data_IF_967639077721
#
_entry.id   IF_967639077721
#
_cell.length_a   1.000
_cell.length_b   1.000
_cell.length_c   1.000
_cell.angle_alpha   90.00
_cell.angle_beta   90.00
_cell.angle_gamma   90.00
#
_symmetry.space_group_name_H-M   'P 1'
#
loop_
_entity.id
_entity.type
_entity.pdbx_description
1 polymer ?
#
# COMPACT_ATOMS: atom_id res chain seq x y z
N UNK A 1 -35.24 -31.07 -15.90
CA UNK A 1 -35.98 -31.32 -14.73
C UNK A 1 -36.49 -29.36 -14.27
N UNK A 2 -37.82 -29.80 -14.33
CA UNK A 2 -38.82 -28.88 -14.12
C UNK A 2 -38.76 -27.82 -12.80
N UNK A 3 -38.63 -29.29 -11.75
CA UNK A 3 -38.44 -28.64 -10.27
C UNK A 3 -37.30 -27.84 -10.22
N UNK A 4 -36.03 -28.14 -10.69
CA UNK A 4 -34.97 -27.57 -10.52
C UNK A 4 -34.92 -26.49 -11.38
N UNK A 5 -35.34 -26.05 -12.36
CA UNK A 5 -35.16 -24.55 -12.88
C UNK A 5 -36.51 -23.74 -12.06
N UNK A 6 -37.62 -24.07 -11.62
CA UNK A 6 -38.45 -23.22 -10.42
C UNK A 6 -37.48 -23.24 -9.24
N UNK A 7 -36.62 -23.91 -9.06
CA UNK A 7 -35.66 -23.75 -7.56
C UNK A 7 -35.29 -22.44 -7.92
N UNK A 8 -34.09 -22.96 -9.11
CA UNK A 8 -32.88 -22.04 -9.29
C UNK A 8 -33.58 -20.64 -10.00
N UNK A 9 -34.66 -20.29 -10.04
CA UNK A 9 -35.16 -18.97 -10.33
C UNK A 9 -35.97 -18.57 -9.11
N UNK A 10 -36.24 -19.00 -7.99
CA UNK A 10 -36.60 -18.82 -6.51
C UNK A 10 -35.23 -18.67 -5.88
N UNK A 11 -33.94 -19.19 -6.03
CA UNK A 11 -32.59 -18.75 -5.33
C UNK A 11 -32.14 -17.42 -5.94
N UNK A 12 -32.20 -17.24 -7.07
CA UNK A 12 -31.91 -16.04 -8.19
C UNK A 12 -32.68 -15.12 -7.64
N UNK A 13 -33.79 -14.94 -7.13
CA UNK A 13 -34.41 -13.98 -7.02
C UNK A 13 -34.45 -13.51 -5.54
N UNK A 14 -33.77 -14.37 -4.65
CA UNK A 14 -33.30 -13.90 -3.56
C UNK A 14 -31.75 -13.47 -3.27
N UNK A 15 -31.22 -14.51 -4.23
CA UNK A 15 -29.66 -13.55 -4.31
C UNK A 15 -29.63 -12.21 -4.67
N UNK A 16 -30.87 -11.67 -5.62
CA UNK A 16 -30.75 -10.52 -6.64
C UNK A 16 -31.23 -9.49 -5.03
N UNK A 17 -32.56 -9.59 -4.79
CA UNK A 17 -33.53 -8.93 -3.61
C UNK A 17 -32.38 -8.69 -2.60
N UNK A 18 -31.60 -9.34 -2.20
CA UNK A 18 -30.63 -9.56 -1.03
C UNK A 18 -29.47 -8.65 -1.42
N UNK A 19 -28.87 -8.61 -2.64
CA UNK A 19 -27.59 -8.24 -3.13
C UNK A 19 -28.12 -6.19 -3.80
N UNK A 20 -29.51 -6.34 -3.89
CA UNK A 20 -29.98 -4.80 -4.40
C UNK A 20 -30.30 -4.02 -2.64
N UNK A 21 -30.71 -4.76 -1.21
CA UNK A 21 -30.65 -4.70 -0.04
C UNK A 21 -29.14 -3.72 0.11
N UNK A 22 -27.97 -4.97 0.08
CA UNK A 22 -27.02 -4.61 0.75
C UNK A 22 -26.27 -2.99 -0.53
N UNK A 23 -26.60 -2.97 -2.07
CA UNK A 23 -26.41 -1.88 -2.31
C UNK A 23 -26.76 -0.73 -2.11
N UNK A 24 -28.00 -1.00 -0.90
CA UNK A 24 -28.78 0.40 -0.48
C UNK A 24 -28.11 0.96 0.55
N UNK A 25 -27.08 -0.66 1.33
CA UNK A 25 -26.16 0.06 2.45
C UNK A 25 -24.80 0.99 2.54
N UNK A 26 -24.61 2.12 3.13
CA UNK A 26 -24.16 2.80 3.28
C UNK A 26 -23.15 2.34 4.63
N UNK A 27 -22.20 1.78 4.63
CA UNK A 27 -21.03 1.33 5.56
C UNK A 27 -19.96 2.50 5.51
N UNK A 28 -19.92 3.15 6.60
CA UNK A 28 -19.02 4.03 6.60
C UNK A 28 -18.17 4.15 8.67
N UNK A 29 -16.86 4.01 8.44
CA UNK A 29 -16.52 3.72 9.76
C UNK A 29 -15.31 4.72 10.64
N UNK A 30 -15.72 5.32 11.20
CA UNK A 30 -15.00 6.23 12.54
C UNK A 30 -15.26 7.55 11.71
N UNK A 31 -14.73 8.53 12.21
CA UNK A 31 -14.83 9.74 12.06
C UNK A 31 -14.44 10.29 11.00
N UNK A 32 -12.86 9.41 10.55
CA UNK A 32 -12.29 9.46 8.92
C UNK A 32 -12.71 9.35 7.96
N UNK A 33 -14.25 8.56 8.49
CA UNK A 33 -15.34 8.35 7.35
C UNK A 33 -14.83 7.50 5.97
N UNK A 34 -14.25 6.56 6.12
CA UNK A 34 -13.39 5.56 5.47
C UNK A 34 -15.09 4.81 5.11
N UNK A 35 -15.22 4.44 3.29
CA UNK A 35 -16.19 3.65 3.32
C UNK A 35 -15.85 2.18 3.07
N UNK A 36 -16.86 1.54 3.65
CA UNK A 36 -16.36 -0.36 3.79
C UNK A 36 -17.20 -1.22 2.97
N UNK A 37 -16.74 -1.92 2.23
CA UNK A 37 -17.68 -2.91 1.38
C UNK A 37 -18.39 -4.01 2.30
N UNK A 38 -19.79 -4.43 1.90
CA UNK A 38 -20.54 -5.30 2.75
C UNK A 38 -20.51 -6.54 1.54
N UNK A 39 -20.17 -7.72 1.68
CA UNK A 39 -20.24 -8.98 0.68
C UNK A 39 -21.18 -10.06 1.33
N UNK A 40 -22.06 -10.10 0.41
CA UNK A 40 -23.19 -11.35 0.43
C UNK A 40 -22.28 -12.44 0.04
N UNK A 41 -22.82 -13.58 0.73
CA UNK A 41 -21.92 -15.54 0.41
C UNK A 41 -23.29 -16.03 0.41
N UNK A 42 -23.62 -16.80 -0.57
CA UNK A 42 -25.06 -17.40 -0.70
C UNK A 42 -24.36 -18.99 -0.69
N UNK A 43 -23.17 -19.64 -0.52
CA UNK A 43 -22.28 -21.13 -0.75
C UNK A 43 -22.66 -21.16 0.53
N UNK A 44 -22.76 -22.74 0.29
CA UNK A 44 -23.07 -24.03 1.23
C UNK A 44 -21.90 -23.79 2.40
N UNK A 45 -20.62 -23.35 2.13
CA UNK A 45 -19.82 -23.32 2.75
C UNK A 45 -18.85 -22.01 2.95
N UNK A 46 -18.15 -21.18 3.88
CA UNK A 46 -17.36 -19.94 4.07
C UNK A 46 -16.59 -19.89 3.68
N UNK A 47 -15.83 -19.50 2.40
CA UNK A 47 -14.09 -19.60 2.13
C UNK A 47 -13.13 -18.75 3.52
N UNK A 48 -12.35 -19.30 3.30
CA UNK A 48 -11.19 -18.85 4.33
C UNK A 48 -11.11 -17.08 4.07
N UNK A 49 -11.55 -16.44 2.93
CA UNK A 49 -11.51 -15.03 2.58
C UNK A 49 -12.66 -14.44 2.79
N UNK A 50 -13.75 -14.80 3.44
CA UNK A 50 -14.76 -14.22 3.85
C UNK A 50 -14.51 -13.80 5.48
N UNK A 51 -13.68 -14.35 5.97
CA UNK A 51 -13.06 -13.95 6.98
C UNK A 51 -12.23 -12.52 7.47
N UNK A 52 -11.62 -12.14 6.19
CA UNK A 52 -10.82 -10.96 6.18
C UNK A 52 -11.55 -9.69 5.66
N UNK A 53 -12.90 -10.31 5.78
CA UNK A 53 -13.52 -8.83 5.29
C UNK A 53 -15.12 -8.94 5.71
N UNK A 54 -16.13 -7.85 6.15
CA UNK A 54 -17.21 -7.82 6.29
C UNK A 54 -18.43 -8.86 5.11
N UNK A 55 -18.48 -9.88 5.23
CA UNK A 55 -19.11 -10.66 5.29
C UNK A 55 -20.18 -11.33 5.56
N UNK A 56 -21.49 -11.21 4.95
CA UNK A 56 -22.66 -11.76 4.94
C UNK A 56 -23.35 -12.79 4.46
N UNK A 57 -23.10 -13.88 5.49
CA UNK A 57 -23.35 -15.14 5.24
C UNK A 57 -25.38 -15.52 4.82
N UNK A 58 -25.80 -15.89 3.63
CA UNK A 58 -26.95 -15.50 3.45
C UNK A 58 -27.42 -17.22 3.48
N UNK A 59 -28.67 -17.47 4.20
CA UNK A 59 -29.27 -19.10 4.16
C UNK A 59 -30.41 -18.94 4.38
N UNK A 60 -31.29 -19.47 3.82
CA UNK A 60 -32.31 -19.28 3.60
C UNK A 60 -33.34 -20.75 3.89
N UNK A 61 -34.38 -20.58 4.15
CA UNK A 61 -35.38 -21.89 5.20
C UNK A 61 -35.75 -22.95 3.91
N UNK A 62 -35.39 -22.98 2.26
CA UNK A 62 -35.36 -23.99 1.90
C UNK A 62 -34.42 -24.67 1.24
N UNK A 63 -33.61 -24.04 2.07
CA UNK A 63 -32.00 -25.16 1.80
C UNK A 63 -31.40 -25.45 3.42
N UNK A 64 -31.99 -24.64 4.71
CA UNK A 64 -31.28 -24.61 5.74
C UNK A 64 -32.52 -24.54 7.01
N UNK A 65 -32.84 -25.05 7.98
CA UNK A 65 -33.52 -24.60 8.82
C UNK A 65 -32.31 -22.85 9.95
N UNK A 66 -34.01 -22.74 10.75
CA UNK A 66 -32.87 -21.79 11.54
C UNK A 66 -31.62 -22.04 12.30
N UNK A 67 -32.10 -23.06 13.02
CA UNK A 67 -31.47 -23.44 14.61
C UNK A 67 -29.70 -24.02 13.79
N UNK A 68 -29.95 -24.26 12.19
CA UNK A 68 -28.67 -24.52 11.71
C UNK A 68 -27.86 -23.63 11.27
N UNK A 69 -28.43 -22.67 11.08
CA UNK A 69 -27.77 -21.11 10.76
C UNK A 69 -27.20 -20.38 12.45
N UNK A 70 -28.15 -20.86 12.81
CA UNK A 70 -28.10 -19.89 14.52
C UNK A 70 -26.82 -21.11 15.18
N UNK A 71 -26.46 -22.13 15.15
CA UNK A 71 -25.51 -23.22 15.91
C UNK A 71 -24.33 -22.35 14.67
N UNK A 72 -24.13 -22.45 13.27
CA UNK A 72 -23.05 -22.27 12.75
C UNK A 72 -22.65 -20.64 13.15
N UNK A 73 -23.19 -19.73 13.41
CA UNK A 73 -23.30 -18.54 14.45
C UNK A 73 -22.17 -18.78 15.82
N UNK A 74 -23.19 -19.37 16.25
CA UNK A 74 -22.55 -19.76 17.56
C UNK A 74 -21.04 -20.70 18.10
N UNK A 75 -20.96 -21.83 16.18
CA UNK A 75 -20.07 -22.05 16.52
C UNK A 75 -18.83 -20.91 15.95
N UNK A 76 -18.87 -20.37 15.16
CA UNK A 76 -17.97 -18.85 14.42
C UNK A 76 -17.92 -18.02 16.29
N UNK A 77 -16.27 -18.08 16.10
CA UNK A 77 -15.60 -16.95 17.28
C UNK A 77 -16.36 -15.66 17.42
N UNK A 78 -16.82 -15.10 18.87
CA UNK A 78 -17.12 -14.07 18.71
C UNK A 78 -16.22 -12.78 17.89
N UNK A 79 -14.93 -13.21 18.45
CA UNK A 79 -14.66 -12.01 16.92
C UNK A 79 -15.00 -12.00 15.83
N UNK A 80 -15.20 -13.08 15.13
CA UNK A 80 -15.53 -13.19 13.65
C UNK A 80 -16.49 -12.16 13.01
N UNK A 81 -15.67 -11.88 12.27
CA UNK A 81 -16.25 -10.42 11.39
C UNK A 81 -17.69 -11.25 10.73
N UNK A 82 -17.90 -12.60 10.41
CA UNK A 82 -18.67 -12.77 9.46
C UNK A 82 -20.34 -12.02 10.17
N UNK A 83 -21.49 -11.83 9.43
CA UNK A 83 -22.84 -11.97 9.82
C UNK A 83 -23.30 -13.29 9.09
N UNK A 84 -24.49 -13.84 9.96
CA UNK A 84 -24.90 -14.46 9.66
C UNK A 84 -26.43 -14.33 9.23
N UNK A 85 -27.59 -14.72 8.02
CA UNK A 85 -28.35 -14.05 7.67
C UNK A 85 -29.64 -15.29 7.46
N UNK A 86 -30.52 -15.39 8.11
CA UNK A 86 -31.69 -16.47 7.46
C UNK A 86 -32.55 -15.70 6.99
N UNK A 87 -33.46 -16.06 6.21
CA UNK A 87 -34.43 -15.71 5.39
C UNK A 87 -35.56 -16.73 5.58
N UNK A 88 -36.53 -16.76 6.39
CA UNK A 88 -37.50 -18.19 6.87
C UNK A 88 -38.06 -18.35 5.49
N UNK A 89 -38.68 -19.25 5.05
CA UNK A 89 -39.35 -20.29 3.96
C UNK A 89 -41.02 -19.69 5.00
N UNK A 90 -41.37 -19.06 3.98
CA UNK A 90 -42.76 -18.66 3.93
C UNK A 90 -43.20 -18.30 3.00
N UNK A 91 -45.01 -18.81 2.65
CA UNK A 91 -46.30 -18.62 1.69
C UNK A 91 -45.45 -20.04 0.60
N UNK A 92 -44.56 -21.34 1.00
CA UNK A 92 -43.83 -21.56 0.18
C UNK A 92 -44.31 -21.84 -0.97
N UNK A 93 -45.43 -22.57 -0.89
CA UNK A 93 -46.65 -23.35 -1.96
C UNK A 93 -47.13 -21.90 -3.33
N UNK A 94 -47.52 -21.26 -2.28
CA UNK A 94 -47.82 -19.71 -3.42
C UNK A 94 -46.80 -19.42 -4.49
N UNK A 95 -45.78 -19.26 -3.53
CA UNK A 95 -44.32 -19.01 -4.08
C UNK A 95 -44.16 -19.77 -5.47
N UNK A 96 -43.67 -21.07 -4.97
CA UNK A 96 -44.15 -22.21 -6.19
C UNK A 96 -44.56 -21.84 -7.32
N UNK A 97 -46.05 -21.86 -7.03
CA UNK A 97 -47.11 -21.52 -8.26
C UNK A 97 -46.65 -20.33 -8.83
N UNK A 98 -46.79 -18.78 -8.11
CA UNK A 98 -46.71 -18.20 -9.33
C UNK A 98 -44.99 -18.02 -9.66
N UNK A 99 -44.27 -19.11 -9.46
CA UNK A 99 -43.04 -18.76 -9.94
C UNK A 99 -43.30 -19.94 -11.41
N UNK A 100 -43.98 -20.66 -11.12
CA UNK A 100 -44.59 -21.92 -12.23
C UNK A 100 -45.22 -21.15 -13.25
N UNK A 101 -46.10 -20.36 -12.99
CA UNK A 101 -46.91 -19.27 -14.30
C UNK A 101 -45.95 -17.87 -14.46
N UNK A 102 -45.09 -17.75 -13.79
CA UNK A 102 -44.22 -16.96 -14.39
C UNK A 102 -43.28 -17.76 -15.50
N UNK A 103 -42.81 -18.29 -15.29
CA UNK A 103 -41.69 -19.27 -16.14
C UNK A 103 -42.91 -19.93 -17.15
N UNK A 104 -44.16 -20.35 -17.45
CA UNK A 104 -44.82 -20.86 -18.37
C UNK A 104 -45.15 -19.22 -19.24
N UNK A 105 -45.73 -18.63 -18.48
CA UNK A 105 -45.81 -16.94 -19.42
C UNK A 105 -44.75 -16.65 -20.17
N UNK A 106 -43.91 -16.89 -19.50
CA UNK A 106 -42.26 -16.09 -20.02
C UNK A 106 -42.24 -17.12 -21.44
N UNK A 107 -42.04 -18.42 -20.80
CA UNK A 107 -41.59 -19.63 -22.15
C UNK A 107 -42.30 -19.04 -23.31
N UNK A 108 -43.45 -19.05 -23.04
CA UNK A 108 -44.72 -19.25 -24.47
C UNK A 108 -44.62 -17.67 -24.94
N UNK A 109 -44.37 -16.82 -24.47
CA UNK A 109 -44.13 -15.32 -24.81
C UNK A 109 -42.76 -15.18 -25.77
N UNK A 110 -42.11 -16.29 -25.22
CA UNK A 110 -40.52 -16.22 -26.07
C UNK A 110 -40.41 -16.88 -27.43
N UNK A 111 -41.57 -17.92 -27.42
CA UNK A 111 -41.52 -19.12 -28.31
C UNK A 111 -42.18 -18.68 -29.17
N UNK A 112 -43.48 -17.49 -29.12
CA UNK A 112 -44.38 -17.49 -30.40
C UNK A 112 -44.37 -16.50 -31.01
N UNK A 113 -43.11 -15.48 -30.52
CA UNK A 113 -42.95 -14.22 -31.31
C UNK A 113 -44.37 -13.34 -31.63
N UNK A 114 -44.46 -12.19 -32.35
CA UNK A 114 -45.66 -11.46 -32.69
C UNK A 114 -46.66 -11.96 -33.41
N UNK A 115 -48.01 -12.00 -32.69
CA UNK A 115 -48.69 -13.01 -33.72
C UNK A 115 -49.50 -11.68 -34.78
N UNK A 116 -49.69 -12.41 -35.50
CA UNK A 116 -50.34 -11.61 -36.98
C UNK A 116 -51.71 -11.86 -36.68
N UNK A 117 -52.84 -12.73 -36.56
CA UNK A 117 -53.71 -12.33 -36.00
C UNK A 117 -54.71 -11.96 -34.48
N UNK A 118 -55.51 -11.12 -34.75
CA UNK A 118 -56.72 -10.27 -34.03
C UNK A 118 -56.61 -11.42 -32.90
N UNK A 119 -56.68 -13.12 -32.67
CA UNK A 119 -56.90 -14.19 -31.61
C UNK A 119 -55.59 -14.17 -30.75
N UNK A 120 -54.29 -14.36 -31.57
CA UNK A 120 -53.05 -14.33 -31.31
C UNK A 120 -52.57 -12.98 -30.53
N UNK A 121 -53.43 -11.72 -30.99
CA UNK A 121 -52.78 -10.87 -30.18
C UNK A 121 -53.53 -10.83 -28.82
N UNK A 122 -54.70 -11.27 -28.40
CA UNK A 122 -55.58 -11.27 -27.36
C UNK A 122 -54.66 -11.88 -26.74
N UNK A 123 -54.60 -13.54 -26.95
CA UNK A 123 -53.87 -14.69 -25.95
C UNK A 123 -52.29 -14.01 -25.40
N UNK A 124 -51.64 -13.12 -26.40
CA UNK A 124 -50.09 -12.59 -26.05
C UNK A 124 -50.87 -11.68 -24.95
N UNK A 125 -51.91 -11.10 -24.82
CA UNK A 125 -52.07 -9.89 -23.94
C UNK A 125 -52.58 -10.43 -23.02
N UNK A 126 -53.16 -11.49 -22.79
CA UNK A 126 -53.35 -12.40 -21.66
C UNK A 126 -52.31 -13.40 -20.91
N UNK A 127 -51.23 -13.69 -21.58
CA UNK A 127 -49.78 -14.14 -21.30
C UNK A 127 -49.33 -13.19 -20.78
N UNK A 128 -49.38 -11.67 -20.94
CA UNK A 128 -48.44 -10.88 -20.73
C UNK A 128 -48.99 -10.26 -19.75
N UNK A 129 -50.37 -10.01 -18.96
CA UNK A 129 -51.15 -9.73 -18.16
C UNK A 129 -50.91 -11.11 -16.68
N UNK A 130 -50.87 -12.62 -17.06
CA UNK A 130 -50.14 -13.59 -16.06
C UNK A 130 -49.09 -13.06 -15.73
N UNK A 131 -47.64 -13.18 -17.04
CA UNK A 131 -46.56 -12.80 -16.20
C UNK A 131 -46.54 -11.65 -15.26
N UNK A 132 -47.29 -10.19 -15.48
CA UNK A 132 -47.33 -9.43 -14.63
C UNK A 132 -47.96 -9.35 -12.90
N UNK A 133 -48.79 -10.06 -13.09
CA UNK A 133 -49.82 -10.70 -11.92
C UNK A 133 -48.44 -11.54 -11.19
N UNK A 134 -47.82 -12.45 -11.88
CA UNK A 134 -47.18 -13.51 -11.12
C UNK A 134 -46.07 -12.98 -10.95
N UNK A 135 -45.12 -11.62 -11.09
CA UNK A 135 -44.19 -11.15 -10.89
C UNK A 135 -44.47 -10.30 -9.64
N UNK A 136 -45.70 -9.75 -9.70
CA UNK A 136 -46.46 -8.80 -8.49
C UNK A 136 -46.73 -9.48 -7.30
N UNK A 137 -46.66 -10.87 -7.48
CA UNK A 137 -47.14 -12.14 -6.41
C UNK A 137 -46.04 -12.23 -5.91
N UNK A 138 -44.95 -12.54 -6.96
CA UNK A 138 -43.87 -13.34 -6.07
C UNK A 138 -42.83 -11.96 -5.66
N UNK A 139 -43.07 -11.24 -5.73
CA UNK A 139 -42.43 -9.74 -5.18
C UNK A 139 -43.06 -9.47 -3.64
N UNK A 140 -44.39 -9.54 -3.85
CA UNK A 140 -45.09 -9.71 -2.33
C UNK A 140 -44.50 -10.81 -1.65
N UNK A 141 -44.66 -12.13 -1.97
CA UNK A 141 -43.91 -13.20 -1.44
C UNK A 141 -43.02 -13.16 -0.84
N UNK A 142 -41.67 -12.68 -1.19
CA UNK A 142 -40.73 -12.83 -0.85
C UNK A 142 -40.10 -10.96 -0.30
N UNK A 143 -41.15 -10.17 -0.47
CA UNK A 143 -40.94 -9.08 1.04
C UNK A 143 -41.48 -9.83 1.99
N UNK A 144 -42.56 -10.30 2.25
CA UNK A 144 -43.07 -11.07 3.87
C UNK A 144 -41.66 -11.90 3.98
N UNK A 145 -40.95 -12.94 3.15
CA UNK A 145 -40.73 -13.90 3.51
C UNK A 145 -39.14 -13.03 4.59
N UNK A 146 -38.53 -12.03 3.42
CA UNK A 146 -37.26 -10.95 4.10
C UNK A 146 -37.92 -10.29 4.93
N UNK A 147 -39.04 -9.66 5.51
CA UNK A 147 -39.58 -9.03 6.63
C UNK A 147 -38.89 -10.42 7.63
N UNK A 148 -39.72 -11.31 7.94
CA UNK A 148 -39.25 -12.60 8.15
C UNK A 148 -38.03 -12.56 9.12
N UNK A 149 -36.75 -12.12 8.55
CA UNK A 149 -35.53 -12.55 8.15
C UNK A 149 -34.64 -12.12 9.69
N UNK A 150 -33.59 -12.78 10.16
CA UNK A 150 -33.25 -12.88 11.06
C UNK A 150 -31.54 -12.51 10.85
N UNK A 151 -30.68 -12.00 11.94
CA UNK A 151 -29.91 -11.84 11.53
C UNK A 151 -28.88 -11.89 12.91
N UNK A 152 -27.70 -12.92 12.42
CA UNK A 152 -26.99 -13.23 13.86
C UNK A 152 -25.57 -12.85 13.31
N UNK A 153 -24.56 -12.52 14.73
CA UNK A 153 -23.45 -12.08 14.62
C UNK A 153 -22.38 -13.48 15.06
N UNK A 154 -21.28 -13.72 14.68
CA UNK A 154 -20.37 -14.79 15.46
C UNK A 154 -20.18 -14.39 16.87
N UNK A 155 -20.25 -15.89 17.67
CA UNK A 155 -20.72 -16.01 19.00
C UNK A 155 -22.08 -16.53 19.33
N UNK A 156 -22.94 -16.12 17.51
CA UNK A 156 -24.71 -17.09 17.97
C UNK A 156 -25.57 -15.36 18.70
N UNK A 157 -25.09 -14.39 19.02
CA UNK A 157 -25.98 -13.12 19.46
C UNK A 157 -26.66 -12.61 18.01
N UNK A 158 -28.09 -12.66 18.81
CA UNK A 158 -29.33 -12.08 17.57
C UNK A 158 -29.06 -10.41 17.32
N UNK A 159 -29.38 -9.52 16.41
CA UNK A 159 -29.18 -8.56 16.04
C UNK A 159 -31.07 -8.22 15.71
N UNK A 160 -31.48 -7.58 16.54
CA UNK A 160 -33.22 -6.97 16.55
C UNK A 160 -33.64 -5.51 16.05
N UNK A 161 -34.13 -5.55 15.52
CA UNK A 161 -34.13 -4.07 13.97
C UNK A 161 -35.53 -3.88 13.95
N UNK A 162 -35.90 -2.61 13.28
CA UNK A 162 -37.13 -2.31 12.37
C UNK A 162 -37.26 -3.29 11.16
N UNK A 163 -36.44 -3.76 10.19
CA UNK A 163 -36.02 -4.31 8.70
C UNK A 163 -34.88 -5.27 8.66
N UNK A 164 -34.75 -5.71 7.93
CA UNK A 164 -33.54 -6.53 7.86
C UNK A 164 -32.23 -5.42 6.84
N UNK A 165 -32.20 -4.28 6.51
CA UNK A 165 -31.55 -3.39 6.02
C UNK A 165 -30.80 -2.83 7.30
N UNK A 166 -31.55 -2.10 8.32
CA UNK A 166 -31.25 -1.72 9.32
C UNK A 166 -30.29 -3.12 10.39
N UNK A 167 -30.80 -4.34 10.38
CA UNK A 167 -30.63 -5.36 11.35
C UNK A 167 -28.78 -5.21 10.56
N UNK A 168 -28.79 -5.98 9.04
CA UNK A 168 -27.62 -6.06 8.39
C UNK A 168 -26.88 -4.66 8.58
N UNK A 169 -26.72 -3.38 8.56
CA UNK A 169 -26.20 -2.26 8.64
C UNK A 169 -25.59 -2.28 10.30
N UNK A 170 -26.22 -2.67 11.55
CA UNK A 170 -26.11 -2.49 12.45
C UNK A 170 -24.81 -3.94 12.77
N UNK A 171 -25.13 -5.12 12.40
CA UNK A 171 -24.30 -6.31 12.41
C UNK A 171 -23.07 -6.14 11.43
N UNK A 172 -22.58 -5.19 10.77
CA UNK A 172 -21.89 -4.72 9.86
C UNK A 172 -20.80 -3.67 10.56
N UNK A 173 -21.62 -2.43 11.36
CA UNK A 173 -20.89 -2.24 12.02
C UNK A 173 -20.09 -2.47 13.29
N UNK A 174 -20.60 -3.59 13.45
CA UNK A 174 -19.76 -4.44 14.85
C UNK A 174 -18.96 -5.17 14.79
N UNK A 175 -19.47 -5.60 13.11
CA UNK A 175 -18.21 -6.70 12.07
C UNK A 175 -16.77 -5.92 12.02
N UNK A 176 -16.64 -4.72 11.53
CA UNK A 176 -15.86 -3.84 11.76
C UNK A 176 -15.13 -3.36 12.84
N UNK A 177 -15.73 -3.56 13.94
CA UNK A 177 -14.53 -3.33 15.08
C UNK A 177 -13.92 -4.96 15.58
N UNK A 178 -14.54 -6.05 15.48
CA UNK A 178 -13.90 -7.07 15.47
C UNK A 178 -12.58 -7.41 14.08
N UNK A 179 -13.11 -6.95 12.48
CA UNK A 179 -12.22 -7.21 11.65
C UNK A 179 -10.83 -6.03 11.73
N UNK A 180 -11.25 -4.51 12.32
CA UNK A 180 -10.03 -3.43 12.68
C UNK A 180 -10.02 -2.89 13.32
N UNK A 181 -9.76 -3.98 14.95
CA UNK A 181 -9.60 -3.48 16.43
C UNK A 181 -8.42 -2.64 16.42
N UNK A 182 -7.66 -2.26 15.83
CA UNK A 182 -6.74 -1.48 15.60
C UNK A 182 -7.06 0.23 14.89
N UNK A 183 -8.23 0.23 14.08
CA UNK A 183 -8.23 1.09 13.47
C UNK A 183 -8.46 2.53 13.85
N UNK A 184 -8.84 2.65 15.49
CA UNK A 184 -9.04 3.70 16.11
C UNK A 184 -7.53 4.56 16.27
N UNK A 185 -6.60 4.12 16.24
CA UNK A 185 -5.13 4.55 16.01
C UNK A 185 -4.75 5.54 15.04
N UNK A 186 -5.39 5.47 13.58
CA UNK A 186 -5.50 6.43 12.22
C UNK A 186 -6.84 6.97 12.15
N UNK A 187 -7.98 6.66 13.22
CA UNK A 187 -9.02 7.28 13.23
C UNK A 187 -9.31 9.18 12.95
N UNK A 188 -8.65 9.95 12.17
CA UNK A 188 -8.45 11.33 11.84
C UNK A 188 -8.98 11.68 10.66
N UNK A 189 -9.61 12.66 10.90
CA UNK A 189 -9.66 13.36 9.41
C UNK A 189 -8.89 14.21 8.80
N UNK A 190 -7.34 14.42 8.95
CA UNK A 190 -6.54 15.53 8.85
C UNK A 190 -5.93 14.82 8.20
N UNK A 191 -5.39 13.61 8.43
CA UNK A 191 -4.90 12.48 7.17
C UNK A 191 -4.55 13.02 5.76
N UNK A 192 -5.62 13.56 4.89
CA UNK A 192 -5.63 13.81 3.22
C UNK A 192 -4.06 14.99 4.02
N UNK A 193 -4.53 16.07 4.68
CA UNK A 193 -3.29 17.42 5.17
C UNK A 193 -2.31 16.95 5.18
N UNK A 194 -1.98 16.06 5.86
CA UNK A 194 -0.70 15.31 6.83
C UNK A 194 0.17 14.68 5.24
N UNK A 195 -0.65 13.79 4.47
CA UNK A 195 -0.20 13.36 3.44
C UNK A 195 0.62 14.98 2.25
N UNK A 196 -0.13 15.78 2.55
CA UNK A 196 -0.04 16.90 1.53
C UNK A 196 1.20 17.56 1.63
N UNK A 197 0.89 17.80 3.06
CA UNK A 197 1.82 18.57 3.59
C UNK A 197 3.60 18.05 4.46
N UNK A 198 3.47 16.66 4.27
CA UNK A 198 4.79 16.00 4.13
C UNK A 198 5.60 15.72 2.75
N UNK A 199 4.16 15.57 1.78
CA UNK A 199 4.65 15.65 0.29
C UNK A 199 6.00 16.60 -0.03
N UNK A 200 5.40 17.43 0.36
CA UNK A 200 6.19 19.19 0.22
C UNK A 200 7.43 19.67 1.38
N UNK A 201 7.74 18.34 1.90
CA UNK A 201 8.33 18.21 2.97
C UNK A 201 8.44 18.97 4.21
N UNK A 202 7.32 19.06 4.88
CA UNK A 202 6.93 19.91 5.55
C UNK A 202 6.83 19.03 6.84
N UNK A 203 7.79 19.98 8.06
CA UNK A 203 8.56 18.64 9.62
C UNK A 203 7.37 18.88 10.31
N UNK A 204 6.17 19.77 10.08
CA UNK A 204 5.03 19.53 11.27
C UNK A 204 3.79 19.36 10.48
N UNK A 205 4.13 18.46 9.66
CA UNK A 205 2.77 17.95 9.01
C UNK A 205 1.67 17.25 9.68
N UNK A 206 2.55 16.63 11.21
CA UNK A 206 1.23 15.40 11.91
C UNK A 206 0.65 16.87 12.51
N UNK A 207 0.89 18.54 12.38
CA UNK A 207 -0.02 19.53 13.21
C UNK A 207 -1.59 19.41 12.82
N UNK A 208 -2.04 18.97 11.67
CA UNK A 208 -3.11 18.48 11.01
C UNK A 208 -3.85 17.24 11.39
N UNK A 209 -3.16 16.57 12.75
CA UNK A 209 -3.93 15.19 13.33
C UNK A 209 -3.87 15.43 14.96
N UNK A 210 -3.58 17.10 14.98
CA UNK A 210 -3.50 17.22 16.76
C UNK A 210 -2.15 17.07 17.22
N UNK A 211 -1.29 16.16 16.29
CA UNK A 211 0.28 16.30 17.30
C UNK A 211 1.05 17.10 16.82
N UNK A 212 2.56 17.53 18.44
CA UNK A 212 3.15 18.51 18.15
C UNK A 212 4.18 18.40 17.16
N UNK A 213 4.36 17.20 16.09
CA UNK A 213 5.10 16.98 14.87
C UNK A 213 6.14 16.24 15.09
N UNK A 214 6.34 15.51 16.18
CA UNK A 214 6.83 14.81 17.05
C UNK A 214 6.86 12.78 16.47
N UNK A 215 7.08 12.62 15.15
CA UNK A 215 7.30 11.33 14.91
C UNK A 215 6.93 9.87 16.03
N UNK A 216 7.94 10.44 17.29
CA UNK A 216 8.28 9.52 17.83
C UNK A 216 7.13 9.27 18.82
N UNK A 217 6.46 9.93 19.09
CA UNK A 217 5.20 10.32 20.37
C UNK A 217 4.01 9.83 18.84
N UNK A 218 3.61 9.62 17.69
CA UNK A 218 2.37 9.94 16.66
C UNK A 218 2.35 7.89 16.63
N UNK A 219 1.48 7.77 17.14
CA UNK A 219 1.00 6.12 17.55
C UNK A 219 1.02 5.48 15.97
N UNK A 220 0.55 5.80 15.16
CA UNK A 220 0.90 5.75 13.34
C UNK A 220 1.99 5.95 12.94
N UNK A 221 2.78 6.53 13.02
CA UNK A 221 4.34 6.39 13.05
C UNK A 221 5.27 5.53 13.40
N UNK A 222 5.47 5.52 14.87
CA UNK A 222 5.78 4.27 15.56
C UNK A 222 5.63 2.98 15.09
N UNK A 223 4.12 2.65 14.38
CA UNK A 223 3.77 0.93 14.29
C UNK A 223 4.07 1.20 12.67
N UNK A 224 4.05 1.90 12.05
CA UNK A 224 4.94 2.00 10.49
C UNK A 224 6.49 1.80 10.46
N UNK A 225 6.74 2.34 11.48
CA UNK A 225 8.25 2.53 11.59
C UNK A 225 8.78 0.80 12.13
N UNK A 226 7.85 0.60 12.65
CA UNK A 226 8.19 -0.98 13.40
C UNK A 226 8.04 -2.00 12.38
N UNK A 227 7.08 -2.17 11.47
CA UNK A 227 6.69 -2.48 10.92
C UNK A 227 7.75 -2.86 9.13
N UNK A 228 8.46 -1.36 8.73
CA UNK A 228 9.58 -1.49 7.97
C UNK A 228 10.41 -2.43 8.78
N UNK A 229 11.17 -2.53 9.53
CA UNK A 229 12.00 -3.45 9.90
C UNK A 229 13.73 -2.87 9.21
N UNK A 230 13.43 -4.68 8.40
CA UNK A 230 14.62 -4.78 7.69
C UNK A 230 14.30 -4.32 6.20
N UNK A 231 13.16 -3.69 5.80
CA UNK A 231 12.53 -2.74 4.79
C UNK A 231 11.70 -3.50 3.69
N UNK A 232 10.42 -2.69 3.50
CA UNK A 232 8.98 -3.17 2.83
C UNK A 232 9.22 -2.35 1.49
N UNK A 233 8.19 -2.97 0.45
CA UNK A 233 7.81 -1.99 -0.27
C UNK A 233 6.86 -1.29 -0.08
N UNK A 234 6.26 -0.33 -0.54
CA UNK A 234 5.32 0.87 -0.15
C UNK A 234 3.85 0.04 -0.38
N UNK A 235 3.44 -1.31 -1.42
CA UNK A 235 2.42 -1.73 -1.37
C UNK A 235 1.98 -3.25 -0.43
N UNK A 236 2.82 -3.35 0.35
CA UNK A 236 3.00 -4.63 1.01
C UNK A 236 2.79 -3.93 2.53
N UNK A 237 3.57 -2.19 3.03
CA UNK A 237 2.94 -1.90 3.63
C UNK A 237 1.50 -1.10 3.73
N UNK A 238 0.98 -0.42 2.48
CA UNK A 238 -0.28 -0.74 2.47
C UNK A 238 -1.18 -1.83 2.89
N UNK A 239 -0.94 -2.98 1.94
CA UNK A 239 -1.75 -4.13 2.30
C UNK A 239 -1.83 -4.43 3.85
N UNK A 240 -0.84 -4.51 4.47
CA UNK A 240 -0.55 -4.32 6.20
C UNK A 240 -1.59 -3.58 6.66
N UNK A 241 -1.43 -2.45 6.53
CA UNK A 241 -2.34 -1.49 7.58
C UNK A 241 -3.39 -1.05 6.69
N UNK A 242 -4.23 -1.37 5.35
CA UNK A 242 -5.25 -0.59 5.13
C UNK A 242 -6.18 -2.38 5.17
N UNK A 243 -5.48 -3.69 5.49
CA UNK A 243 -5.93 -4.82 5.75
C UNK A 243 -6.79 -4.78 7.12
N UNK A 244 -6.81 -6.59 6.91
CA UNK A 244 -7.45 -7.21 8.68
C UNK A 244 -6.94 -6.18 9.71
N UNK A 245 -6.84 -6.28 10.53
CA UNK A 245 -6.98 -5.94 12.23
C UNK A 245 -7.00 -4.21 12.13
N UNK A 246 -6.23 -3.59 11.23
CA UNK A 246 -5.76 -2.16 10.74
C UNK A 246 -6.70 -1.11 10.57
N UNK A 247 -7.14 -1.43 9.51
CA UNK A 247 -8.69 -1.08 8.18
C UNK A 247 -8.19 0.79 7.94
N UNK A 248 -6.86 1.14 8.05
CA UNK A 248 -6.50 2.63 8.21
C UNK A 248 -6.87 2.86 6.87
N UNK A 249 -6.86 3.94 6.70
CA UNK A 249 -6.68 5.34 4.88
C UNK A 249 -5.57 5.09 4.45
N UNK A 250 -5.99 5.03 3.65
CA UNK A 250 -4.47 4.96 2.44
C UNK A 250 -3.45 6.51 2.92
N UNK A 251 -4.98 7.26 3.00
CA UNK A 251 -4.37 9.11 3.53
C UNK A 251 -3.10 8.66 4.45
N UNK A 252 -3.85 7.98 5.56
CA UNK A 252 -3.02 7.89 6.95
C UNK A 252 -1.88 6.77 7.03
N UNK A 253 -1.93 6.46 5.86
CA UNK A 253 -0.62 5.21 5.91
C UNK A 253 0.86 5.80 4.89
N UNK A 254 0.23 6.38 4.03
CA UNK A 254 1.19 7.02 2.99
C UNK A 254 1.59 8.52 3.52
N UNK A 255 0.79 9.04 4.69
CA UNK A 255 1.29 10.13 5.29
C UNK A 255 2.15 9.77 6.02
N UNK A 256 1.74 9.16 7.17
CA UNK A 256 2.72 8.15 7.93
C UNK A 256 4.09 8.22 7.25
N UNK A 257 4.10 7.46 6.47
CA UNK A 257 5.51 6.97 5.65
C UNK A 257 6.41 8.16 5.07
N UNK A 258 5.42 9.30 4.85
CA UNK A 258 6.53 10.48 4.12
C UNK A 258 6.54 11.32 5.36
N UNK A 259 5.74 11.54 6.59
CA UNK A 259 6.39 11.92 7.75
C UNK A 259 7.70 11.21 8.44
N UNK A 260 7.47 10.42 8.11
CA UNK A 260 8.71 9.28 8.64
C UNK A 260 10.35 9.98 7.50
N UNK A 261 9.83 9.79 6.08
CA UNK A 261 10.88 10.09 5.39
C UNK A 261 11.12 11.27 5.95
N UNK A 262 10.73 12.20 5.42
CA UNK A 262 10.83 13.75 6.49
C UNK A 262 11.68 14.07 7.23
N UNK A 263 10.86 13.45 8.19
CA UNK A 263 12.18 13.40 9.79
C UNK A 263 13.22 12.93 9.23
N UNK A 264 13.59 12.23 8.37
CA UNK A 264 15.07 11.14 7.85
C UNK A 264 14.90 10.26 8.78
N UNK A 265 13.89 9.03 9.77
CA UNK A 265 14.22 8.13 10.54
C UNK A 265 13.93 6.82 9.25
N UNK A 266 13.29 6.82 7.88
CA UNK A 266 13.57 6.06 6.75
C UNK A 266 14.12 6.49 5.44
N UNK A 267 13.83 5.88 4.80
CA UNK A 267 14.66 6.55 3.41
C UNK A 267 13.91 5.61 2.25
N UNK A 268 13.88 6.26 1.29
CA UNK A 268 13.09 5.47 0.43
C UNK A 268 14.00 5.84 -0.48
N UNK A 269 13.56 4.35 -1.40
CA UNK A 269 14.59 4.04 -2.60
C UNK A 269 13.71 3.71 -3.77
N UNK A 270 13.70 3.75 -4.77
CA UNK A 270 13.40 3.87 -6.76
C UNK A 270 13.87 1.75 -6.63
N UNK A 271 12.89 1.27 -7.53
CA UNK A 271 13.49 0.00 -8.48
C UNK A 271 14.93 -0.22 -8.86
N UNK A 272 16.28 0.49 -8.71
CA UNK A 272 17.26 1.05 -8.92
C UNK A 272 17.87 1.09 -7.96
N UNK A 273 17.44 1.31 -6.81
CA UNK A 273 18.12 1.69 -5.18
C UNK A 273 19.08 3.11 -5.67
N UNK A 274 17.83 3.57 -5.79
CA UNK A 274 18.60 5.63 -5.88
C UNK A 274 17.45 6.11 -4.50
N UNK A 275 17.98 7.13 -4.24
CA UNK A 275 17.51 7.55 -2.64
C UNK A 275 16.54 8.35 -3.31
N UNK A 276 14.77 8.42 -3.13
CA UNK A 276 14.18 9.65 -3.72
C UNK A 276 13.76 10.39 -2.55
N UNK A 277 13.46 11.52 -2.61
CA UNK A 277 12.71 12.32 -1.35
C UNK A 277 11.47 12.30 -1.61
N UNK A 278 10.64 12.71 -0.47
CA UNK A 278 8.93 12.67 -0.39
C UNK A 278 8.31 13.64 -1.55
N UNK A 279 8.81 14.95 -2.15
CA UNK A 279 8.45 15.38 -2.89
C UNK A 279 8.33 14.68 -4.17
N UNK A 280 8.83 14.52 -4.51
CA UNK A 280 9.10 12.95 -5.97
C UNK A 280 7.86 11.97 -5.40
N UNK A 281 7.63 11.53 -4.43
CA UNK A 281 6.68 10.27 -4.17
C UNK A 281 5.58 10.67 -4.21
N UNK A 282 4.66 10.36 -5.51
CA UNK A 282 3.11 10.36 -5.32
C UNK A 282 2.36 8.99 -4.76
N UNK A 283 1.11 9.08 -4.96
CA UNK A 283 0.46 7.70 -4.73
C UNK A 283 0.97 6.68 -5.25
N UNK A 284 1.06 6.98 -6.50
CA UNK A 284 1.58 5.69 -7.38
C UNK A 284 3.20 4.84 -7.22
N UNK A 285 3.56 6.18 -7.31
CA UNK A 285 5.64 5.35 -6.81
C UNK A 285 5.72 5.38 -5.47
N UNK A 286 4.66 5.98 -4.57
CA UNK A 286 4.92 5.04 -3.20
C UNK A 286 4.29 3.63 -3.10
N UNK A 287 3.79 3.01 -3.71
CA UNK A 287 3.51 1.19 -3.53
C UNK A 287 4.50 0.81 -4.51
N UNK A 288 5.41 1.24 -5.22
CA UNK A 288 6.83 0.89 -5.87
C UNK A 288 7.87 0.78 -5.14
N UNK A 289 8.04 1.65 -4.48
CA UNK A 289 9.05 2.43 -3.03
C UNK A 289 9.41 0.75 -2.27
N UNK A 290 10.86 1.27 -2.50
CA UNK A 290 11.06 0.19 -0.76
C UNK A 290 11.77 1.66 0.11
N UNK A 291 10.97 1.08 0.95
CA UNK A 291 11.21 2.03 2.21
C UNK A 291 12.12 1.23 3.31
N UNK A 292 13.47 1.67 4.12
CA UNK A 292 14.27 1.21 4.98
C UNK A 292 14.14 1.87 6.37
N UNK A 293 14.43 1.46 7.34
CA UNK A 293 14.75 2.19 8.35
C UNK A 293 15.90 2.84 8.37
N UNK A 294 16.62 4.33 8.93
CA UNK A 294 17.76 4.51 9.15
C UNK A 294 18.23 4.05 10.72
N UNK A 295 19.29 3.77 10.97
CA UNK A 295 20.19 3.68 11.85
C UNK A 295 20.82 4.89 12.73
N UNK A 296 20.77 5.94 12.17
CA UNK A 296 21.38 7.47 12.17
C UNK A 296 20.73 8.72 12.09
N UNK A 297 20.60 9.58 12.51
CA UNK A 297 19.77 10.78 12.16
C UNK A 297 20.58 11.87 11.45
N UNK A 298 20.76 12.26 11.09
CA UNK A 298 21.85 13.61 10.58
C UNK A 298 20.98 14.98 10.47
N UNK A 299 21.58 15.67 11.08
CA UNK A 299 20.92 17.07 11.16
C UNK A 299 20.89 18.01 9.70
N UNK A 300 20.46 18.89 9.80
CA UNK A 300 19.96 20.01 8.20
C UNK A 300 21.29 20.39 8.26
N UNK A 301 21.93 21.08 9.11
CA UNK A 301 23.35 22.07 9.42
C UNK A 301 24.35 20.65 8.97
N UNK A 302 24.07 19.38 9.13
CA UNK A 302 25.47 18.51 8.61
C UNK A 302 25.18 17.90 7.55
N UNK A 303 24.63 17.98 7.14
CA UNK A 303 24.04 17.97 5.34
C UNK A 303 24.21 19.18 4.63
N UNK A 304 24.43 20.33 4.87
CA UNK A 304 24.68 21.27 4.32
C UNK A 304 25.93 21.20 4.61
N UNK A 305 26.89 20.97 5.38
CA UNK A 305 28.48 20.39 5.55
C UNK A 305 28.88 19.53 4.46
N UNK A 306 27.79 18.31 4.65
CA UNK A 306 28.29 17.27 3.54
C UNK A 306 28.06 17.82 2.47
N UNK A 307 27.46 18.53 2.03
CA UNK A 307 27.04 19.41 0.39
C UNK A 307 28.42 19.81 0.44
N UNK A 308 28.66 20.85 0.88
CA UNK A 308 30.10 21.36 0.44
C UNK A 308 31.07 20.82 0.68
N UNK A 309 31.26 19.61 1.16
CA UNK A 309 32.30 18.60 0.88
C UNK A 309 32.10 17.74 -0.49
N UNK A 310 30.98 17.43 -0.68
CA UNK A 310 31.07 17.10 -2.18
C UNK A 310 30.88 17.73 -3.28
N UNK A 311 30.49 19.06 -3.10
CA UNK A 311 31.20 19.94 -4.12
C UNK A 311 32.51 20.43 -4.85
N UNK A 312 33.51 20.04 -3.76
CA UNK A 312 34.99 20.05 -4.15
C UNK A 312 35.36 19.15 -5.09
N UNK A 313 34.31 18.14 -5.42
CA UNK A 313 35.01 17.32 -5.92
C UNK A 313 33.87 16.91 -7.31
N UNK A 314 32.99 17.78 -7.31
CA UNK A 314 31.58 17.42 -8.10
C UNK A 314 31.19 18.76 -8.33
N UNK A 315 30.47 19.17 -9.43
CA UNK A 315 30.49 20.49 -10.24
C UNK A 315 28.75 20.67 -10.25
N UNK A 316 28.32 19.79 -9.95
CA UNK A 316 26.74 19.51 -10.13
C UNK A 316 26.58 20.19 -9.06
N UNK A 317 25.31 20.98 -8.40
CA UNK A 317 24.51 21.59 -7.46
C UNK A 317 23.31 20.47 -6.90
N UNK A 318 23.91 20.33 -5.98
CA UNK A 318 23.34 19.07 -5.08
C UNK A 318 22.05 19.81 -4.37
N UNK A 319 21.10 18.93 -4.77
CA UNK A 319 19.58 19.55 -3.50
C UNK A 319 19.84 19.07 -2.17
N UNK A 320 18.98 19.44 -1.63
CA UNK A 320 18.58 18.98 -0.04
C UNK A 320 17.99 17.50 -0.40
N UNK A 321 18.50 16.22 0.21
CA UNK A 321 18.01 15.14 0.45
C UNK A 321 18.67 14.57 -0.54
N UNK A 322 19.60 14.61 -1.85
CA UNK A 322 20.17 14.12 -2.49
C UNK A 322 21.28 13.57 -2.26
N UNK A 323 21.99 14.11 -1.37
CA UNK A 323 23.24 13.82 -1.07
C UNK A 323 24.18 12.51 -1.63
N UNK A 324 23.15 11.39 -0.46
CA UNK A 324 23.43 10.12 -0.71
C UNK A 324 23.42 9.61 -2.49
N UNK A 325 22.63 10.20 -3.27
CA UNK A 325 22.93 9.91 -4.57
C UNK A 325 24.17 10.24 -5.21
N UNK A 326 24.81 11.19 -4.82
CA UNK A 326 25.88 11.49 -5.44
C UNK A 326 27.74 10.83 -4.38
N UNK A 327 27.30 10.33 -3.10
CA UNK A 327 28.41 9.57 -2.72
C UNK A 327 29.18 8.92 -3.59
N UNK A 328 28.77 7.88 -4.44
CA UNK A 328 29.44 7.43 -5.21
C UNK A 328 30.30 7.55 -5.89
N UNK A 329 29.72 8.63 -6.64
CA UNK A 329 30.68 9.73 -7.65
C UNK A 329 31.88 10.24 -6.71
N UNK A 330 31.66 11.16 -5.71
CA UNK A 330 32.54 11.57 -4.90
C UNK A 330 33.73 10.89 -4.51
N UNK A 331 33.46 9.68 -4.07
CA UNK A 331 34.61 8.71 -3.60
C UNK A 331 35.47 8.14 -4.58
N UNK A 332 34.43 8.22 -5.94
CA UNK A 332 35.30 7.38 -7.08
C UNK A 332 35.99 8.87 -7.78
N UNK A 333 36.03 9.91 -7.74
CA UNK A 333 36.37 11.21 -8.20
C UNK A 333 37.70 11.71 -6.82
N UNK A 334 37.80 11.48 -5.59
CA UNK A 334 38.68 11.20 -4.64
C UNK A 334 39.55 10.27 -4.60
N UNK A 335 39.35 9.22 -4.82
CA UNK A 335 39.89 7.81 -5.45
C UNK A 335 41.00 8.44 -6.80
N UNK A 336 40.17 8.31 -7.86
CA UNK A 336 41.10 9.14 -8.88
C UNK A 336 42.04 10.13 -8.47
N UNK A 337 41.60 10.69 -7.98
CA UNK A 337 42.44 12.15 -7.83
C UNK A 337 43.51 11.33 -6.68
N UNK A 338 43.57 11.14 -6.05
CA UNK A 338 44.52 10.26 -5.00
C UNK A 338 45.39 9.06 -5.87
N UNK A 339 44.93 8.58 -6.92
CA UNK A 339 45.87 7.81 -7.53
C UNK A 339 46.95 8.73 -8.84
N UNK A 340 46.38 9.40 -8.80
CA UNK A 340 47.03 10.90 -9.42
C UNK A 340 48.15 12.02 -8.66
N UNK A 341 48.06 11.79 -7.08
CA UNK A 341 48.98 12.21 -6.42
C UNK A 341 50.04 11.33 -5.57
N UNK A 342 50.27 10.31 -6.51
CA UNK A 342 51.07 9.73 -6.18
C UNK A 342 51.82 8.16 -7.17
N UNK A 343 52.48 7.62 -6.85
CA UNK A 343 53.15 6.82 -8.20
C UNK A 343 54.42 6.24 -7.85
N UNK A 344 55.54 5.61 -8.66
CA UNK A 344 56.29 4.69 -8.66
C UNK A 344 57.39 6.17 -8.39
N UNK A 345 58.76 6.10 -7.67
CA UNK A 345 59.48 6.72 -7.96
C UNK A 345 60.15 7.32 -8.85
N UNK A 346 60.64 8.96 -9.01
CA UNK A 346 60.24 9.59 -8.09
C UNK A 346 59.31 10.42 -7.19
N UNK A 347 58.25 9.75 -8.04
CA UNK A 347 56.94 10.27 -7.27
C UNK A 347 56.67 10.20 -5.98
N UNK A 348 55.84 10.56 -4.88
CA UNK A 348 55.38 10.50 -3.67
C UNK A 348 54.77 9.29 -3.67
N UNK A 349 55.08 8.41 -2.39
CA UNK A 349 53.97 7.10 -2.50
C UNK A 349 52.57 7.26 -2.64
N UNK A 350 51.80 6.64 -3.17
CA UNK A 350 50.21 6.91 -3.31
C UNK A 350 49.69 6.92 -2.14
N UNK A 351 49.08 7.65 -1.67
CA UNK A 351 48.14 8.07 -0.34
C UNK A 351 46.92 6.77 -0.09
N UNK A 352 47.43 6.97 1.50
CA UNK A 352 46.57 5.48 2.03
C UNK A 352 44.91 6.33 1.61
N UNK A 353 43.73 5.47 1.03
CA UNK A 353 42.82 4.95 1.10
C UNK A 353 41.58 4.75 1.77
N UNK A 354 42.24 4.23 3.27
CA UNK A 354 41.15 3.48 4.29
C UNK A 354 39.98 4.50 4.71
N UNK A 355 39.97 5.67 4.72
CA UNK A 355 38.59 6.44 5.14
C UNK A 355 37.68 6.24 3.85
N UNK A 356 38.42 5.89 2.87
CA UNK A 356 37.65 6.28 1.96
C UNK A 356 36.23 4.62 1.66
N UNK A 357 37.11 3.83 1.70
CA UNK A 357 36.53 2.31 2.39
C UNK A 357 35.69 2.34 2.94
N UNK A 358 36.28 3.00 4.37
CA UNK A 358 35.15 2.86 6.01
C UNK A 358 34.10 3.86 5.24
N UNK A 359 33.96 4.87 4.55
CA UNK A 359 32.78 5.52 4.60
C UNK A 359 32.04 4.17 2.99
N UNK A 360 32.22 3.78 2.42
CA UNK A 360 31.89 3.08 1.86
C UNK A 360 31.29 2.18 1.91
N UNK A 361 31.75 1.30 3.08
CA UNK A 361 31.20 0.15 3.91
C UNK A 361 29.63 0.75 4.54
N UNK A 362 29.44 2.44 4.59
CA UNK A 362 28.40 2.42 5.45
C UNK A 362 26.76 2.59 4.58
N UNK A 363 26.06 2.65 4.55
CA UNK A 363 24.68 2.74 4.10
C UNK A 363 24.34 3.87 4.71
N UNK A 364 23.06 5.00 3.74
CA UNK A 364 22.26 5.45 3.89
C UNK A 364 22.71 6.44 5.10
N UNK A 365 22.32 7.27 6.33
CA UNK A 365 22.40 8.51 7.23
C UNK A 365 23.56 8.10 7.93
N UNK A 366 24.27 6.65 7.70
CA UNK A 366 25.44 6.50 8.46
C UNK A 366 26.42 6.09 7.56
N UNK A 367 26.44 6.28 6.42
CA UNK A 367 27.22 6.85 6.04
C UNK A 367 27.41 8.22 5.23
N UNK A 368 26.34 8.97 5.13
CA UNK A 368 26.31 10.81 5.70
C UNK A 368 27.36 11.07 6.66
N UNK A 369 27.03 10.45 8.19
CA UNK A 369 27.42 10.74 9.28
C UNK A 369 29.02 10.43 9.53
N UNK A 370 29.31 9.22 8.75
CA UNK A 370 31.37 8.87 8.29
C UNK A 370 31.45 9.88 7.44
N UNK A 371 30.97 10.51 6.32
CA UNK A 371 31.19 11.60 5.43
C UNK A 371 31.43 12.77 6.42
N UNK A 372 30.44 13.16 7.32
CA UNK A 372 30.56 14.38 7.96
C UNK A 372 31.28 14.42 8.98
N UNK A 373 31.75 13.07 9.80
CA UNK A 373 32.91 13.17 10.27
C UNK A 373 34.25 13.13 10.10
N UNK A 374 34.63 12.82 9.35
CA UNK A 374 35.50 12.70 7.84
C UNK A 374 35.72 14.06 7.60
N UNK A 375 34.75 14.84 7.38
CA UNK A 375 35.03 15.84 6.68
C UNK A 375 36.15 16.74 7.08
N UNK A 376 36.98 16.86 7.47
CA UNK A 376 37.73 17.79 7.79
C UNK A 376 39.21 17.11 7.31
N UNK A 377 39.73 15.96 7.39
CA UNK A 377 40.64 14.95 7.12
C UNK A 377 40.26 14.92 5.55
N UNK A 378 39.22 14.65 4.58
CA UNK A 378 38.63 14.66 3.51
C UNK A 378 38.98 15.69 2.72
N UNK A 379 38.74 16.91 3.01
CA UNK A 379 38.94 18.32 2.67
C UNK A 379 40.14 18.14 2.87
N UNK A 380 41.26 18.45 3.65
CA UNK A 380 42.61 18.17 4.08
C UNK A 380 43.61 17.52 2.92
N UNK A 381 43.26 16.16 2.54
CA UNK A 381 43.61 15.36 2.03
C UNK A 381 43.62 15.58 0.37
N UNK A 382 42.19 16.08 0.24
CA UNK A 382 41.77 16.08 -1.15
C UNK A 382 42.45 17.66 -1.89
N UNK A 383 43.22 18.62 -0.73
CA UNK A 383 43.22 20.22 -1.27
C UNK A 383 45.12 19.39 -1.05
N UNK A 384 45.34 18.76 -0.70
CA UNK A 384 46.82 18.51 -0.65
C UNK A 384 47.31 17.22 -1.57
N UNK A 385 46.30 16.52 -2.22
CA UNK A 385 46.04 15.99 -3.44
C UNK A 385 46.05 16.33 -4.83
N UNK A 386 45.65 17.31 -4.76
CA UNK A 386 45.20 17.90 -5.84
C UNK A 386 46.30 18.82 -5.99
N UNK A 387 47.12 19.34 -5.41
CA UNK A 387 48.85 20.42 -5.21
C UNK A 387 49.66 18.99 -5.63
N UNK A 388 49.99 17.85 -5.28
CA UNK A 388 50.54 16.90 -5.74
C UNK A 388 50.01 16.22 -7.02
N UNK A 389 49.23 15.98 -7.45
CA UNK A 389 48.81 15.62 -8.69
C UNK A 389 49.10 16.75 -9.54
N UNK A 390 49.20 18.20 -9.32
CA UNK A 390 49.33 19.07 -9.99
C UNK A 390 50.98 19.25 -10.24
N UNK A 391 51.50 18.88 -9.32
CA UNK A 391 53.16 18.93 -9.31
C UNK A 391 53.72 18.08 -10.16
N UNK A 392 52.82 16.73 -10.07
CA UNK A 392 53.57 15.86 -10.67
C UNK A 392 52.95 15.56 -12.46
N UNK A 393 52.00 15.89 -12.33
CA UNK A 393 51.37 16.24 -13.93
C UNK A 393 52.28 17.38 -14.80
N UNK A 394 52.82 18.40 -13.94
CA UNK A 394 54.41 19.03 -14.15
C UNK A 394 55.46 18.78 -14.55
N UNK A 395 55.40 18.07 -13.57
CA UNK A 395 57.02 17.64 -13.69
C UNK A 395 57.43 16.11 -14.41
N UNK A 396 56.50 15.42 -14.40
CA UNK A 396 56.81 13.74 -15.19
C UNK A 396 56.96 13.84 -15.93
N UNK A 397 56.66 14.84 -17.00
CA UNK A 397 57.40 14.35 -18.84
C UNK A 397 58.59 15.06 -18.63
N UNK A 398 58.57 16.07 -17.97
CA UNK A 398 60.63 16.39 -17.84
C UNK A 398 61.37 15.39 -17.32
N UNK A 399 60.80 14.80 -15.87
CA UNK A 399 61.58 13.40 -15.38
C UNK A 399 61.27 12.63 -16.61
N UNK A 400 60.91 12.60 -17.74
CA UNK A 400 60.59 11.33 -18.58
C UNK A 400 61.45 11.56 -19.76
N UNK A 401 61.53 12.62 -19.76
CA UNK A 401 63.04 13.01 -20.91
C UNK A 401 64.53 12.75 -20.25
N UNK A 402 64.36 13.64 -19.37
CA UNK A 402 65.57 13.28 -18.43
C UNK A 402 66.21 11.80 -18.43
N UNK A 403 65.25 10.91 -17.82
CA UNK A 403 65.35 9.40 -18.06
C UNK A 403 65.81 8.78 -19.12
N UNK A 404 65.50 9.06 -20.06
CA UNK A 404 65.66 8.76 -21.61
C UNK A 404 66.99 9.33 -21.98
N UNK A 405 67.07 10.37 -21.93
CA UNK A 405 68.66 11.24 -22.00
C UNK A 405 69.91 10.93 -21.29
N UNK A 406 69.94 10.30 -20.07
CA UNK A 406 70.64 9.51 -18.98
C UNK A 406 71.03 8.05 -19.93
N UNK A 407 69.87 7.54 -20.10
CA UNK A 407 70.04 5.88 -20.53
C UNK A 407 70.46 6.03 -21.92
N UNK A 408 70.66 6.94 -22.97
CA UNK A 408 71.41 6.93 -23.89
C UNK A 408 72.66 7.89 -23.43
N UNK A 409 73.03 8.94 -22.86
CA UNK A 409 74.18 9.29 -22.52
C UNK A 409 75.21 8.25 -22.11
N UNK A 410 74.85 7.00 -21.14
CA UNK A 410 75.65 5.91 -21.01
C UNK A 410 76.37 5.36 -22.28
N UNK A 411 75.82 5.10 -23.38
CA UNK A 411 76.98 4.93 -24.79
C UNK A 411 78.14 6.07 -25.05
N UNK A 412 77.66 7.22 -24.48
CA UNK A 412 78.92 7.83 -24.43
C UNK A 412 80.26 8.09 -23.80
N UNK A 413 81.37 8.17 -24.76
CA UNK A 413 82.58 8.01 -24.10
C UNK A 413 82.42 9.64 -22.94
N UNK A 414 82.61 9.57 -21.59
CA UNK A 414 82.60 10.41 -20.27
C UNK A 414 81.14 10.78 -19.68
N UNK A 415 80.51 8.93 -19.98
CA UNK A 415 79.50 8.77 -19.28
C UNK A 415 78.97 8.93 -17.80
N UNK A 416 80.41 8.65 -17.10
CA UNK A 416 81.11 7.89 -16.01
C UNK A 416 80.66 9.92 -15.10
N UNK A 417 80.76 10.79 -15.63
CA UNK A 417 80.20 12.24 -14.94
C UNK A 417 79.40 12.37 -15.08
N UNK A 418 77.77 11.92 -15.56
CA UNK A 418 76.50 12.30 -15.89
C UNK A 418 76.05 11.43 -14.60
N UNK A 419 76.80 10.62 -14.13
CA UNK A 419 75.83 9.87 -13.01
C UNK A 419 76.22 9.87 -11.51
#
# INVERSE_FOLDING_TARGET
NETHRIEAERDDRIRRKFGELVRKLSLIQGISKVARDIYPVFDAQLSSDALERVSVWVRDGWSVDENSVRADARQASSQSPTIFVFIPKRSADDLRHYLIDFKAASATLDKRGVPNTPEGTEARSAMETTKQNAEGRIRELLDDAFSGARVFQGGGNEIVGADLQTMTLEAANNALQRLYPQFHIADHVGWKSVLEKAQKGAPDALKSVGDDGECSKNSVCRTIYAFIAGGKKGIDIRKHFEGKDYGWSGDAVDGGLLVLLVAGLIRAQDERGQNIDAKELDRKSIGKTMFKVESATVSTAQRIQIRKLLQKMITVSIKQGEELNYIPQFLASVKELANRAGGDAPQPVYPSMTVLDDIRLCAGNEQLQALYNQRDVLTTAIDTWQDLATRIAKRLPSWQILKRLVIYSRSLSGADELT
#
